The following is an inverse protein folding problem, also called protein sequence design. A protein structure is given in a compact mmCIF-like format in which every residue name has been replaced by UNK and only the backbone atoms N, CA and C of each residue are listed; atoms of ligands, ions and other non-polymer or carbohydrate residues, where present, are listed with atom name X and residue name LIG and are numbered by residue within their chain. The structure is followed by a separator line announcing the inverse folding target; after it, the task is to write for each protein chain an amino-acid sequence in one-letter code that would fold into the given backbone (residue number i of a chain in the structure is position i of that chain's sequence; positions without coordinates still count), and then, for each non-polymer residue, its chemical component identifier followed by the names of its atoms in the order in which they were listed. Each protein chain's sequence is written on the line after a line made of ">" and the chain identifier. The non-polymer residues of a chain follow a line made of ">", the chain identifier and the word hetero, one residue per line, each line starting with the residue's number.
data_IF_742788041621
#
_entry.id   IF_742788041621
#
_cell.length_a   1.000
_cell.length_b   1.000
_cell.length_c   1.000
_cell.angle_alpha   90.00
_cell.angle_beta   90.00
_cell.angle_gamma   90.00
#
_symmetry.space_group_name_H-M   'P 1'
#
loop_
_entity.id
_entity.type
_entity.pdbx_description
1 polymer ?
#
# COMPACT_ATOMS: atom_id res chain seq x y z
N UNK A 1 -7.75 4.25 -18.35
CA UNK A 1 -7.70 3.13 -19.47
C UNK A 1 -7.52 1.63 -18.33
N UNK A 2 -8.56 1.81 -17.35
CA UNK A 2 -8.76 0.41 -16.58
C UNK A 2 -9.09 -0.84 -17.83
N UNK A 3 -9.73 -0.15 -18.50
CA UNK A 3 -10.23 -1.23 -19.47
C UNK A 3 -9.75 -2.67 -20.02
N UNK A 4 -8.77 -2.66 -20.17
CA UNK A 4 -7.73 -3.53 -20.38
C UNK A 4 -7.36 -4.79 -19.03
N UNK A 5 -7.77 -4.35 -18.08
CA UNK A 5 -7.98 -5.21 -16.65
C UNK A 5 -9.26 -5.87 -16.49
N UNK A 6 -9.12 -6.83 -16.18
CA UNK A 6 -10.19 -7.70 -15.64
C UNK A 6 -10.50 -7.81 -14.09
N UNK A 7 -11.78 -6.91 -13.76
CA UNK A 7 -12.05 -7.26 -12.27
C UNK A 7 -12.33 -8.29 -12.06
N UNK A 8 -11.55 -8.94 -10.62
CA UNK A 8 -11.53 -10.21 -9.82
C UNK A 8 -12.68 -10.10 -8.54
N UNK A 9 -13.64 -10.83 -8.20
CA UNK A 9 -13.94 -10.66 -7.08
C UNK A 9 -13.61 -10.88 -5.89
N UNK A 10 -13.61 -10.46 -4.72
CA UNK A 10 -12.53 -10.72 -3.36
C UNK A 10 -13.24 -10.27 -2.01
N UNK A 11 -13.42 -11.25 -1.52
CA UNK A 11 -13.53 -10.88 -0.04
C UNK A 11 -13.19 -10.12 0.30
N UNK A 12 -12.33 -9.56 0.52
CA UNK A 12 -11.58 -8.17 1.37
C UNK A 12 -12.47 -7.28 1.08
N UNK A 13 -12.82 -6.80 2.48
CA UNK A 13 -13.87 -5.48 2.87
C UNK A 13 -13.27 -4.67 3.75
N UNK A 14 -12.96 -3.42 3.40
CA UNK A 14 -12.75 -2.22 3.82
C UNK A 14 -13.22 -1.70 5.15
N UNK A 15 -13.11 -1.36 5.89
CA UNK A 15 -14.11 -1.19 7.39
C UNK A 15 -15.35 -0.13 7.56
N UNK A 16 -15.31 0.44 6.24
CA UNK A 16 -16.66 1.15 5.69
C UNK A 16 -17.58 0.23 4.77
N UNK A 17 -17.30 -0.70 4.59
CA UNK A 17 -18.42 -2.10 4.13
C UNK A 17 -18.39 -2.09 2.67
N UNK A 18 -17.28 -1.25 1.86
CA UNK A 18 -16.87 -1.41 0.60
C UNK A 18 -15.75 -2.67 0.17
N UNK A 19 -16.28 -3.42 -0.58
CA UNK A 19 -15.21 -4.41 -1.05
C UNK A 19 -14.47 -3.65 -1.89
N UNK A 20 -13.27 -4.86 -1.27
CA UNK A 20 -11.60 -4.06 -2.61
C UNK A 20 -11.58 -4.56 -3.86
N UNK A 21 -11.45 -3.10 -5.15
CA UNK A 21 -10.89 -3.73 -5.66
C UNK A 21 -9.70 -4.60 -6.14
N UNK A 22 -9.91 -5.16 -7.16
CA UNK A 22 -8.95 -5.80 -7.29
C UNK A 22 -9.20 -6.38 -8.69
N UNK A 23 -8.13 -5.94 -9.91
CA UNK A 23 -7.80 -6.25 -11.47
C UNK A 23 -6.40 -7.32 -11.17
N UNK A 24 -6.82 -8.00 -12.63
CA UNK A 24 -5.80 -8.75 -13.09
C UNK A 24 -5.60 -8.38 -14.79
N UNK A 25 -4.13 -8.32 -15.37
CA UNK A 25 -4.17 -8.19 -16.93
C UNK A 25 -3.28 -9.46 -16.95
N UNK A 26 -3.74 -9.83 -17.87
CA UNK A 26 -2.34 -10.93 -18.92
C UNK A 26 -1.88 -10.13 -19.94
N UNK A 27 -0.88 -9.82 -20.25
CA UNK A 27 -0.13 -9.18 -21.51
C UNK A 27 1.23 -10.05 -22.01
N UNK A 28 1.62 -10.11 -22.85
CA UNK A 28 2.89 -10.41 -23.53
C UNK A 28 3.71 -10.53 -22.46
N UNK A 29 4.13 -9.58 -21.60
CA UNK A 29 5.09 -9.25 -21.08
C UNK A 29 4.99 -9.42 -19.70
N UNK A 30 3.83 -10.02 -19.27
CA UNK A 30 3.55 -11.27 -17.65
C UNK A 30 2.21 -10.73 -17.51
N UNK A 31 1.91 -11.19 -16.44
CA UNK A 31 0.91 -11.53 -15.43
C UNK A 31 0.68 -9.91 -14.32
N UNK A 32 -0.51 -9.11 -14.30
CA UNK A 32 -0.30 -8.18 -13.36
C UNK A 32 -1.45 -8.58 -12.64
N UNK A 33 -1.07 -8.51 -11.23
CA UNK A 33 -2.56 -8.11 -10.43
C UNK A 33 -2.32 -6.58 -10.19
N UNK A 34 -3.25 -5.67 -9.83
CA UNK A 34 -3.43 -4.54 -9.19
C UNK A 34 -4.35 -4.16 -8.02
N UNK A 35 -4.22 -3.39 -7.25
CA UNK A 35 -5.32 -2.94 -6.72
C UNK A 35 -5.22 -1.48 -5.73
N UNK A 36 -6.96 -1.06 -5.53
CA UNK A 36 -6.94 0.56 -5.01
C UNK A 36 -6.25 0.43 -3.42
N UNK A 37 -5.69 -0.53 -3.01
CA UNK A 37 -5.51 -0.96 -1.24
C UNK A 37 -4.70 0.32 -0.91
N UNK A 38 -4.10 0.72 -2.22
CA UNK A 38 -3.04 1.72 -2.41
C UNK A 38 -4.01 2.88 -1.63
N UNK A 39 -5.15 3.41 -2.65
CA UNK A 39 -5.75 4.28 -2.16
C UNK A 39 -6.00 4.81 -0.99
N UNK A 40 -6.02 3.73 -0.36
CA UNK A 40 -7.11 4.01 1.27
C UNK A 40 -5.43 3.77 2.45
N UNK A 41 -4.10 3.68 1.76
CA UNK A 41 -3.38 3.83 2.23
C UNK A 41 -2.85 5.32 2.61
N UNK A 42 -2.94 5.84 1.38
CA UNK A 42 -3.00 7.15 1.79
C UNK A 42 -4.26 7.71 3.00
N UNK A 43 -5.47 7.57 2.73
CA UNK A 43 -6.56 7.70 3.58
C UNK A 43 -6.06 7.34 5.26
N UNK A 44 -5.71 7.04 5.65
CA UNK A 44 -4.89 6.96 6.68
C UNK A 44 -4.45 7.25 7.03
N UNK A 45 -2.72 6.96 6.66
CA UNK A 45 -1.47 7.41 7.24
C UNK A 45 -0.80 8.91 6.73
N UNK A 46 -1.30 10.16 6.12
CA UNK A 46 -0.60 10.88 6.19
C UNK A 46 -0.77 11.55 4.89
N UNK A 47 -0.97 12.77 5.16
CA UNK A 47 -1.33 14.41 4.54
C UNK A 47 0.21 14.47 3.36
N UNK A 48 0.97 13.06 3.17
CA UNK A 48 1.96 13.47 2.08
C UNK A 48 1.74 11.74 1.40
N UNK A 49 1.58 11.58 0.10
CA UNK A 49 1.64 10.69 -0.88
C UNK A 49 2.43 9.29 -0.42
N UNK A 50 2.18 8.41 -0.25
CA UNK A 50 3.18 7.04 -0.16
C UNK A 50 4.34 7.45 -1.35
N UNK A 51 3.83 7.70 -2.40
CA UNK A 51 4.54 8.24 -3.57
C UNK A 51 6.08 9.04 -3.40
N UNK A 52 5.66 9.26 -1.86
CA UNK A 52 6.74 10.57 -1.19
C UNK A 52 7.59 9.87 -0.39
N UNK A 53 7.35 8.77 0.06
CA UNK A 53 8.03 8.11 1.10
C UNK A 53 8.99 7.25 0.63
N UNK A 54 10.43 7.65 0.54
CA UNK A 54 11.69 6.82 -0.42
C UNK A 54 11.41 5.02 0.52
N UNK A 55 11.47 5.50 1.90
CA UNK A 55 12.21 4.13 2.30
C UNK A 55 10.34 3.05 2.07
N UNK A 56 9.55 3.45 2.36
CA UNK A 56 8.18 2.81 2.15
C UNK A 56 8.13 2.06 0.83
N UNK A 57 8.60 2.83 -0.86
CA UNK A 57 8.47 2.50 -1.89
C UNK A 57 9.94 1.65 -1.68
N UNK A 58 10.81 1.81 -1.47
CA UNK A 58 11.86 0.84 -1.14
C UNK A 58 11.93 -0.79 -0.66
N UNK A 59 11.06 -0.03 0.94
CA UNK A 59 10.39 -1.96 0.90
C UNK A 59 9.62 -2.52 0.29
N UNK A 60 8.36 -1.69 -0.62
CA UNK A 60 7.61 -2.24 -1.14
C UNK A 60 8.32 -2.69 -2.24
N UNK A 61 9.06 -2.21 -3.15
CA UNK A 61 9.66 -2.76 -3.80
C UNK A 61 10.78 -4.20 -4.12
N UNK A 62 11.54 -4.10 -2.79
CA UNK A 62 11.56 -5.57 -2.18
C UNK A 62 11.30 -6.48 -1.98
N UNK A 63 9.72 -6.67 -1.88
CA UNK A 63 8.39 -7.11 -1.89
C UNK A 63 8.11 -7.69 -3.24
N UNK A 64 8.59 -7.23 -4.60
CA UNK A 64 8.62 -7.51 -5.41
C UNK A 64 6.69 -6.32 -6.26
N UNK A 65 6.36 -5.44 -4.90
CA UNK A 65 4.86 -4.57 -5.13
C UNK A 65 5.66 -3.06 -5.79
N UNK A 66 4.58 -2.43 -6.85
CA UNK A 66 5.07 -1.26 -7.46
C UNK A 66 3.96 -0.64 -7.14
N UNK A 67 4.50 0.58 -7.35
CA UNK A 67 3.42 1.80 -7.66
C UNK A 67 3.09 2.25 -8.27
N UNK A 68 1.43 2.58 -9.03
CA UNK A 68 0.74 3.40 -9.71
C UNK A 68 0.30 3.80 -9.99
N UNK A 69 0.67 5.21 -9.14
CA UNK A 69 -0.06 6.50 -8.74
C UNK A 69 -0.59 5.85 -7.59
N UNK A 70 -2.08 5.71 -6.89
CA UNK A 70 -2.80 5.04 -5.92
C UNK A 70 -2.66 3.74 -5.97
N UNK A 71 -2.43 3.35 -6.97
CA UNK A 71 -2.73 1.64 -6.95
C UNK A 71 -1.35 1.10 -6.80
N UNK A 72 -1.50 -0.48 -5.40
CA UNK A 72 -0.40 -1.51 -5.61
C UNK A 72 -0.69 -2.05 -6.73
N UNK A 73 0.54 -2.47 -7.37
CA UNK A 73 0.57 -3.38 -8.38
C UNK A 73 1.64 -4.65 -7.97
N UNK A 74 1.65 -5.86 -8.39
CA UNK A 74 2.66 -6.84 -8.67
C UNK A 74 2.82 -7.61 -9.93
N UNK A 75 4.13 -8.04 -10.31
CA UNK A 75 3.91 -8.89 -11.55
C UNK A 75 4.03 -10.82 -11.05
N UNK A 76 3.74 -11.27 -11.67
CA UNK A 76 3.81 -12.59 -11.37
C UNK A 76 4.45 -13.44 -12.74
N UNK A 77 4.82 -14.35 -12.63
CA UNK A 77 5.67 -15.10 -13.70
C UNK A 77 4.55 -15.63 -14.35
N UNK A 78 3.95 -16.51 -14.03
CA UNK A 78 2.94 -17.45 -14.38
C UNK A 78 1.30 -16.58 -13.86
N UNK A 79 0.54 -17.49 -14.34
CA UNK A 79 -1.25 -16.96 -14.30
C UNK A 79 -1.51 -16.92 -12.36
N UNK A 80 -1.92 -15.72 -12.14
CA UNK A 80 -2.09 -15.76 -10.71
C UNK A 80 -3.08 -16.62 -10.14
N UNK A 81 -3.26 -17.59 -9.36
CA UNK A 81 -3.98 -18.28 -8.68
C UNK A 81 -4.67 -17.37 -8.14
N UNK A 82 -6.41 -17.87 -7.49
CA UNK A 82 -6.74 -16.98 -6.56
C UNK A 82 -6.31 -17.04 -5.31
N UNK A 83 -5.90 -17.75 -4.75
CA UNK A 83 -4.59 -18.02 -3.57
C UNK A 83 -3.55 -17.04 -3.61
N UNK A 84 -3.26 -16.66 -4.76
CA UNK A 84 -2.11 -15.53 -5.14
C UNK A 84 -2.38 -14.22 -4.79
N UNK A 85 -3.55 -14.17 -5.28
CA UNK A 85 -4.31 -12.76 -5.18
C UNK A 85 -4.70 -12.38 -3.62
N UNK A 86 -5.06 -13.26 -3.02
CA UNK A 86 -5.51 -13.42 -1.22
C UNK A 86 -4.46 -12.92 -0.89
N UNK A 87 -2.99 -14.15 -0.60
CA UNK A 87 -1.74 -13.81 -0.24
C UNK A 87 -1.45 -12.12 -0.59
N UNK A 88 -1.67 -11.78 -1.79
CA UNK A 88 -1.32 -10.38 -2.46
C UNK A 88 -2.04 -9.37 -1.07
N UNK A 89 -2.92 -9.73 -1.11
CA UNK A 89 -4.28 -8.56 -0.53
C UNK A 89 -3.84 -8.41 1.02
N UNK A 90 -3.90 -9.75 1.49
CA UNK A 90 -3.65 -10.48 2.75
C UNK A 90 -2.37 -9.38 3.29
N UNK A 91 -0.98 -9.48 2.45
CA UNK A 91 0.20 -9.29 2.30
C UNK A 91 0.25 -7.51 2.70
N UNK A 92 -0.49 -7.16 1.63
CA UNK A 92 -0.82 -5.32 1.53
C UNK A 92 -1.74 -5.06 2.94
N UNK A 93 -2.80 -5.79 3.08
CA UNK A 93 -3.04 -5.20 4.60
C UNK A 93 -2.60 -5.16 6.15
N UNK A 94 -1.38 -6.16 5.97
CA UNK A 94 -0.74 -6.38 7.39
C UNK A 94 0.34 -5.26 7.10
N UNK A 95 0.80 -5.03 6.10
CA UNK A 95 1.64 -4.04 6.02
C UNK A 95 0.97 -2.59 5.91
N UNK A 96 0.03 -2.60 5.79
CA UNK A 96 -1.03 -1.35 6.04
C UNK A 96 -0.94 -0.82 7.56
N UNK A 97 -1.48 -2.35 7.97
CA UNK A 97 -1.37 -2.26 9.22
C UNK A 97 -0.58 -2.41 10.28
N UNK A 98 0.79 -2.71 9.95
CA UNK A 98 2.08 -2.35 10.67
C UNK A 98 2.86 -0.59 10.60
N UNK A 99 2.06 -0.56 9.01
CA UNK A 99 2.43 1.08 8.53
C UNK A 99 1.82 2.02 9.19
N UNK A 100 0.38 1.67 10.08
CA UNK A 100 -0.40 2.22 10.60
C UNK A 100 0.43 2.84 11.81
N UNK A 101 0.71 3.75 12.38
CA UNK A 101 0.98 5.26 13.18
C UNK A 101 -0.34 5.46 13.92
N UNK A 102 -0.76 5.43 15.05
CA UNK A 102 -1.75 5.87 15.53
C UNK A 102 -1.87 7.18 15.97
N UNK A 103 -2.71 7.95 15.78
CA UNK A 103 -2.69 9.43 16.55
C UNK A 103 -1.93 9.97 17.53
N UNK A 104 -2.07 9.11 18.41
CA UNK A 104 -1.31 8.84 19.57
C UNK A 104 0.18 8.60 19.38
N UNK A 105 0.53 7.75 18.63
CA UNK A 105 2.14 8.21 18.82
C UNK A 105 2.66 8.87 17.36
N UNK A 106 1.30 9.12 16.55
CA UNK A 106 2.07 10.41 15.93
C UNK A 106 2.23 11.52 16.56
N UNK A 107 1.67 11.65 17.60
CA UNK A 107 2.02 12.96 18.34
C UNK A 107 3.24 12.81 19.54
N UNK A 108 2.89 11.51 20.00
CA UNK A 108 4.49 11.32 21.10
C UNK A 108 5.81 11.51 20.05
N UNK A 109 5.50 11.05 18.72
CA UNK A 109 6.55 10.96 18.09
C UNK A 109 7.19 12.31 17.59
N UNK A 110 5.91 13.16 17.18
CA UNK A 110 6.03 14.67 17.23
C UNK A 110 6.68 15.12 18.35
N UNK A 111 6.19 15.36 19.50
CA UNK A 111 6.66 15.65 20.75
C UNK A 111 8.50 14.95 20.94
N UNK A 112 8.26 14.25 20.92
CA UNK A 112 10.01 13.30 20.81
C UNK A 112 11.16 14.75 19.91
N UNK A 113 10.80 14.27 18.40
CA UNK A 113 11.06 15.40 17.69
C UNK A 113 11.87 16.71 18.18
N UNK A 114 10.57 17.72 17.92
CA UNK A 114 10.49 18.98 18.54
C UNK A 114 11.05 19.11 19.85
N UNK A 115 11.49 17.79 20.79
CA UNK A 115 12.36 17.65 21.78
C UNK A 115 13.90 17.81 21.58
N UNK A 116 14.12 17.12 20.59
CA UNK A 116 15.16 16.80 19.97
C UNK A 116 15.81 18.23 19.51
N UNK A 117 15.05 18.83 18.69
CA UNK A 117 15.33 19.64 17.86
C UNK A 117 15.59 21.16 18.62
N UNK A 118 14.46 20.98 19.62
CA UNK A 118 14.91 22.21 20.80
C UNK A 118 16.20 22.11 21.33
N UNK A 119 16.92 20.79 21.81
CA UNK A 119 18.06 20.73 22.36
C UNK A 119 19.19 20.90 21.74
N UNK A 120 19.07 20.73 20.37
CA UNK A 120 20.46 20.55 19.41
C UNK A 120 20.36 22.16 18.90
N UNK A 121 19.62 23.12 18.84
CA UNK A 121 19.41 24.17 19.10
C UNK A 121 19.79 25.28 20.11
N UNK A 122 20.06 24.70 20.96
CA UNK A 122 20.74 25.50 22.09
C UNK A 122 22.15 25.09 22.39
N UNK A 123 22.80 24.57 21.75
CA UNK A 123 24.30 24.37 21.33
C UNK A 123 24.70 25.43 20.42
#
# INVERSE_FOLDING_TARGET
>A
MLDTFTKIETNFIYPDGTVLDVFRKQTKEGNYVLTDLGALFFWKNSAIPLSCNPLTQEFLSSLGIQLWGDLFFTKYQENPTAENIDAFCEGLIKIANLMYVSSEDRQHLQNVTDYVYREMSQQ
#
